data_IF_364667835741
#
_entry.id   IF_364667835741
#
_cell.length_a   1.000
_cell.length_b   1.000
_cell.length_c   1.000
_cell.angle_alpha   90.00
_cell.angle_beta   90.00
_cell.angle_gamma   90.00
#
_symmetry.space_group_name_H-M   'P 1'
#
loop_
_entity.id
_entity.type
_entity.pdbx_description
1 polymer ?
#
# COMPACT_ATOMS: atom_id res chain seq x y z
N UNK A 1 -51.62 -13.20 2.83
CA UNK A 1 -52.41 -12.37 3.37
C UNK A 1 -51.33 -10.91 3.88
N UNK A 2 -51.45 -10.19 2.45
CA UNK A 2 -51.00 -8.59 2.33
C UNK A 2 -49.77 -8.28 3.02
N UNK A 3 -48.47 -7.92 1.50
CA UNK A 3 -48.72 -7.33 0.39
C UNK A 3 -47.79 -6.33 0.50
N UNK A 4 -46.80 -6.32 -1.46
CA UNK A 4 -45.26 -5.77 -1.61
C UNK A 4 -46.40 -3.87 -1.42
N UNK A 5 -45.51 -3.71 -1.57
CA UNK A 5 -45.45 -2.05 -2.07
C UNK A 5 -44.64 -1.65 -3.14
N UNK A 6 -44.81 -1.71 -4.54
CA UNK A 6 -43.90 -1.20 -5.81
C UNK A 6 -44.58 -0.06 -5.70
N UNK A 7 -43.15 0.78 -5.84
CA UNK A 7 -43.77 2.35 -6.50
C UNK A 7 -43.24 2.42 -7.90
N UNK A 8 -44.16 2.50 -8.95
CA UNK A 8 -43.75 3.03 -10.33
C UNK A 8 -44.15 4.30 -10.67
N UNK A 9 -42.96 4.64 -11.43
CA UNK A 9 -43.12 5.91 -12.31
C UNK A 9 -44.06 7.27 -12.44
N UNK A 10 -43.26 8.34 -12.67
CA UNK A 10 -43.80 9.67 -13.28
C UNK A 10 -42.64 9.71 -14.39
N UNK A 11 -43.01 9.90 -15.51
CA UNK A 11 -42.63 10.58 -16.87
C UNK A 11 -43.37 11.40 -17.31
N UNK A 12 -42.74 13.00 -17.56
CA UNK A 12 -43.29 13.58 -18.34
C UNK A 12 -42.02 14.78 -18.24
N UNK A 13 -41.34 15.43 -19.13
CA UNK A 13 -41.64 15.90 -20.38
C UNK A 13 -40.78 16.33 -21.19
N UNK A 14 -40.27 16.93 -22.18
CA UNK A 14 -39.26 17.25 -23.55
C UNK A 14 -39.22 18.54 -23.34
N UNK A 15 -38.38 19.60 -23.49
CA UNK A 15 -38.34 20.66 -23.63
C UNK A 15 -37.15 21.12 -24.63
N UNK A 16 -37.50 21.42 -25.91
CA UNK A 16 -36.39 21.97 -26.88
C UNK A 16 -35.80 22.99 -27.21
N UNK A 17 -34.69 22.65 -26.80
CA UNK A 17 -33.67 24.16 -27.47
C UNK A 17 -34.26 25.41 -28.27
N UNK A 18 -33.49 26.72 -27.49
CA UNK A 18 -33.04 28.02 -28.65
C UNK A 18 -31.82 28.53 -28.11
N UNK A 19 -30.85 28.85 -28.51
CA UNK A 19 -29.92 29.63 -27.85
C UNK A 19 -29.97 30.65 -28.07
N UNK A 20 -29.49 31.36 -27.41
CA UNK A 20 -28.35 33.06 -27.99
C UNK A 20 -27.32 33.65 -26.98
N UNK A 21 -26.19 33.54 -27.88
CA UNK A 21 -25.01 34.53 -26.87
C UNK A 21 -25.50 35.44 -26.79
N UNK A 22 -24.28 35.85 -25.67
CA UNK A 22 -24.60 37.53 -25.61
C UNK A 22 -23.11 37.80 -25.00
N UNK A 23 -22.26 38.43 -25.09
CA UNK A 23 -20.98 38.47 -24.26
C UNK A 23 -20.57 39.85 -23.35
N UNK A 24 -20.02 39.57 -22.15
CA UNK A 24 -19.48 40.54 -21.56
C UNK A 24 -19.72 41.05 -19.92
N UNK A 25 -18.90 41.27 -18.95
CA UNK A 25 -17.72 41.79 -19.39
C UNK A 25 -16.36 40.98 -18.36
N UNK A 26 -15.39 41.24 -18.47
CA UNK A 26 -14.35 40.88 -17.64
C UNK A 26 -14.52 42.14 -16.19
N UNK A 27 -13.84 40.71 -15.41
CA UNK A 27 -13.63 41.75 -13.73
C UNK A 27 -12.16 40.75 -13.82
N UNK A 28 -11.25 42.41 -13.47
CA UNK A 28 -10.15 42.37 -13.53
C UNK A 28 -9.80 42.35 -11.92
N UNK A 29 -9.05 41.73 -11.58
CA UNK A 29 -8.47 41.62 -9.80
C UNK A 29 -7.25 41.96 -9.70
N UNK A 30 -7.07 42.73 -9.53
CA UNK A 30 -5.44 43.06 -9.46
C UNK A 30 -5.28 43.47 -7.55
N UNK A 31 -4.92 42.13 -7.20
CA UNK A 31 -4.21 42.26 -6.00
C UNK A 31 -2.59 42.41 -5.94
N UNK A 32 -2.01 43.30 -5.69
CA UNK A 32 -1.18 43.87 -4.91
C UNK A 32 -0.80 43.02 -3.45
N UNK A 33 0.45 42.99 -3.72
CA UNK A 33 1.19 42.03 -2.05
C UNK A 33 2.55 42.61 -2.03
N UNK A 34 2.34 43.62 -0.80
CA UNK A 34 3.55 44.64 -0.55
C UNK A 34 4.37 43.28 0.51
N UNK A 35 5.38 42.69 -0.07
CA UNK A 35 7.04 42.06 0.54
C UNK A 35 7.25 42.75 1.73
N UNK A 36 7.11 42.76 2.78
CA UNK A 36 8.41 43.40 3.93
C UNK A 36 9.55 41.93 4.15
N UNK A 37 10.34 42.66 4.24
CA UNK A 37 11.88 41.79 4.39
C UNK A 37 11.59 41.46 6.27
N UNK A 38 12.27 40.54 6.57
CA UNK A 38 12.88 40.46 7.71
C UNK A 38 14.52 41.22 8.17
N UNK A 39 14.75 42.19 8.87
CA UNK A 39 15.64 42.85 9.39
C UNK A 39 16.28 42.04 10.60
N UNK A 40 17.29 41.28 10.51
CA UNK A 40 18.51 41.02 11.23
C UNK A 40 19.17 42.43 11.74
N UNK A 41 19.16 42.30 13.22
CA UNK A 41 20.42 43.01 13.29
C UNK A 41 20.81 42.89 15.07
N UNK A 42 22.21 42.61 15.34
CA UNK A 42 23.32 42.30 16.42
C UNK A 42 22.52 43.02 17.93
N UNK A 43 22.98 42.42 18.68
CA UNK A 43 23.77 42.43 20.28
C UNK A 43 24.46 43.96 19.74
N UNK A 44 23.94 44.68 21.24
CA UNK A 44 24.97 45.63 21.75
C UNK A 44 25.24 45.45 23.17
N UNK A 45 26.41 45.55 23.52
CA UNK A 45 26.98 45.25 24.97
C UNK A 45 26.76 46.23 25.94
N UNK A 46 27.00 45.98 27.05
CA UNK A 46 27.49 46.98 28.46
C UNK A 46 27.00 48.28 28.59
N UNK A 47 26.66 48.00 30.17
CA UNK A 47 26.93 49.55 31.19
C UNK A 47 26.02 48.94 32.39
N UNK A 48 27.45 49.18 33.37
CA UNK A 48 26.71 48.78 34.66
C UNK A 48 25.82 49.84 35.58
N UNK A 49 25.09 49.46 36.96
CA UNK A 49 24.75 49.71 37.44
C UNK A 49 23.86 49.71 38.84
N UNK A 50 23.74 48.83 39.83
CA UNK A 50 22.82 49.29 40.97
C UNK A 50 22.49 48.43 41.57
N UNK A 51 22.64 47.75 42.28
CA UNK A 51 22.48 46.48 43.50
C UNK A 51 21.12 47.11 44.25
N UNK A 52 20.57 46.02 44.38
CA UNK A 52 18.61 45.73 45.14
C UNK A 52 18.88 44.28 45.39
N UNK A 53 18.70 44.20 46.33
CA UNK A 53 18.11 42.55 46.98
C UNK A 53 16.88 42.28 46.82
N UNK A 54 16.68 41.52 46.54
CA UNK A 54 15.39 41.09 46.62
C UNK A 54 15.16 39.63 46.26
N UNK A 55 15.66 38.87 47.39
CA UNK A 55 15.16 37.04 47.35
C UNK A 55 13.96 37.07 46.30
N UNK A 56 13.42 36.10 45.37
CA UNK A 56 12.50 35.37 44.66
C UNK A 56 13.44 34.21 44.99
N UNK A 57 12.58 33.26 45.11
CA UNK A 57 13.06 32.08 44.97
C UNK A 57 13.14 31.08 43.63
N UNK A 58 14.33 30.70 42.84
CA UNK A 58 14.36 30.69 41.89
C UNK A 58 13.52 29.32 41.91
N UNK A 59 12.02 29.34 41.61
CA UNK A 59 11.40 28.23 41.15
C UNK A 59 12.02 27.85 39.73
N UNK A 60 12.72 26.57 39.87
CA UNK A 60 13.44 26.21 38.72
C UNK A 60 12.06 25.96 37.63
N UNK A 61 11.92 26.19 36.63
CA UNK A 61 10.92 26.06 35.14
C UNK A 61 11.79 24.71 34.91
N UNK A 62 10.83 23.57 35.84
CA UNK A 62 11.06 22.58 35.08
C UNK A 62 10.83 22.44 33.73
N UNK A 63 11.99 22.03 33.07
CA UNK A 63 12.34 22.05 31.08
C UNK A 63 11.18 20.70 31.12
N UNK A 64 10.65 21.41 30.49
CA UNK A 64 9.18 20.97 30.43
C UNK A 64 9.31 19.29 29.27
N UNK A 65 10.71 19.48 28.38
CA UNK A 65 10.86 18.44 27.93
C UNK A 65 11.26 17.73 28.78
N UNK A 66 12.29 17.38 29.87
CA UNK A 66 12.12 17.17 30.92
C UNK A 66 11.04 15.92 31.71
N UNK A 67 10.32 16.55 31.80
CA UNK A 67 9.36 15.91 32.31
C UNK A 67 8.84 14.75 30.86
N UNK A 68 8.57 15.26 29.84
CA UNK A 68 8.02 13.99 28.78
C UNK A 68 9.38 13.33 28.23
N UNK A 69 10.61 13.81 28.77
CA UNK A 69 11.75 12.58 28.54
C UNK A 69 11.54 11.45 29.39
N UNK A 70 10.63 11.62 31.11
CA UNK A 70 10.11 10.87 31.85
C UNK A 70 9.01 9.92 31.58
N UNK A 71 8.67 10.14 30.76
CA UNK A 71 6.98 9.53 30.44
C UNK A 71 7.30 8.77 29.18
N UNK A 72 7.20 7.07 29.65
CA UNK A 72 7.51 6.27 28.37
C UNK A 72 6.12 6.15 27.65
N UNK A 73 6.42 6.25 26.20
CA UNK A 73 4.99 5.34 25.16
C UNK A 73 4.83 4.51 25.72
N UNK A 74 3.54 3.99 25.75
CA UNK A 74 2.96 2.64 25.58
C UNK A 74 1.71 2.59 24.79
N UNK A 75 1.13 1.46 24.12
CA UNK A 75 0.03 1.02 23.87
C UNK A 75 -1.02 1.23 24.94
N UNK A 76 -1.93 1.99 24.57
CA UNK A 76 -3.47 1.64 25.55
C UNK A 76 -4.42 0.83 24.68
N UNK A 77 -4.18 0.02 23.80
CA UNK A 77 -5.33 -0.65 23.09
C UNK A 77 -6.50 -0.14 22.74
N UNK A 78 -7.43 -0.07 21.98
CA UNK A 78 -7.72 -1.31 21.56
C UNK A 78 -6.72 -1.93 20.48
N UNK A 79 -6.51 -3.30 20.08
CA UNK A 79 -6.07 -3.90 18.97
C UNK A 79 -7.02 -4.44 18.30
N UNK A 80 -8.42 -4.78 18.68
CA UNK A 80 -9.07 -5.78 18.22
C UNK A 80 -9.64 -5.23 16.64
N UNK A 81 -9.60 -3.74 16.35
CA UNK A 81 -9.89 -3.12 15.21
C UNK A 81 -8.86 -3.47 14.32
N UNK A 82 -7.45 -3.71 14.56
CA UNK A 82 -6.49 -3.48 14.05
C UNK A 82 -6.34 -2.29 13.12
N UNK A 83 -5.84 -2.40 11.79
CA UNK A 83 -6.02 -1.27 10.45
C UNK A 83 -5.17 -2.14 9.21
N UNK A 84 -5.11 -0.83 8.51
CA UNK A 84 -4.74 -1.73 7.00
C UNK A 84 -3.28 -2.20 6.59
N UNK A 85 -3.30 -3.34 6.38
CA UNK A 85 -2.44 -4.05 6.34
C UNK A 85 -2.12 -4.08 4.23
N UNK A 86 -1.18 -3.70 3.79
CA UNK A 86 -0.73 -3.49 2.31
C UNK A 86 -0.33 -4.48 1.57
N UNK A 87 0.65 -4.96 2.30
CA UNK A 87 1.20 -6.69 1.66
C UNK A 87 1.20 -7.79 2.99
N UNK A 88 1.47 -8.51 2.32
CA UNK A 88 1.70 -9.86 3.57
C UNK A 88 3.13 -10.90 2.69
N UNK A 89 3.91 -11.02 3.76
CA UNK A 89 4.69 -12.25 2.87
C UNK A 89 5.38 -13.06 4.07
N UNK A 90 5.75 -14.54 3.62
CA UNK A 90 6.02 -15.36 4.04
C UNK A 90 6.98 -16.23 3.87
N UNK A 91 7.87 -16.52 4.97
CA UNK A 91 9.07 -16.89 4.85
C UNK A 91 8.80 -18.58 4.23
N UNK A 92 9.12 -18.87 2.90
CA UNK A 92 9.09 -20.50 2.44
C UNK A 92 10.76 -21.27 2.17
N UNK A 93 11.63 -20.32 2.79
CA UNK A 93 12.54 -21.52 3.00
C UNK A 93 12.61 -23.10 3.95
N UNK A 94 12.61 -23.97 3.21
CA UNK A 94 12.84 -25.14 4.10
C UNK A 94 13.79 -25.07 5.30
N UNK A 95 14.00 -25.35 6.39
CA UNK A 95 14.75 -26.20 7.80
C UNK A 95 14.83 -24.09 8.56
N UNK A 96 14.09 -23.34 8.25
CA UNK A 96 13.71 -22.37 9.38
C UNK A 96 13.88 -22.88 10.95
N UNK A 97 14.07 -22.95 12.07
CA UNK A 97 13.15 -23.03 13.25
C UNK A 97 11.64 -22.08 13.22
N UNK A 98 10.99 -23.27 13.42
CA UNK A 98 9.60 -23.28 13.26
C UNK A 98 9.00 -24.15 12.17
N UNK A 99 9.61 -25.01 11.47
CA UNK A 99 9.45 -25.90 10.59
C UNK A 99 7.94 -26.12 9.87
N UNK A 100 7.47 -25.29 9.28
CA UNK A 100 6.17 -25.46 9.23
C UNK A 100 5.66 -24.29 7.97
N UNK A 101 5.52 -24.07 6.48
CA UNK A 101 5.29 -23.34 5.89
C UNK A 101 4.45 -22.45 6.81
N UNK A 102 4.13 -20.70 6.32
CA UNK A 102 2.73 -20.07 7.34
C UNK A 102 2.97 -20.10 8.15
N UNK A 103 4.24 -20.05 9.38
CA UNK A 103 4.27 -19.82 10.81
C UNK A 103 4.86 -18.56 11.18
N UNK A 104 6.50 -18.26 9.83
CA UNK A 104 6.63 -16.75 9.68
C UNK A 104 6.40 -15.68 8.69
N UNK A 105 5.35 -14.80 9.33
CA UNK A 105 5.06 -14.00 8.45
C UNK A 105 5.24 -12.48 8.90
N UNK A 106 5.22 -11.75 7.55
CA UNK A 106 5.56 -10.32 7.58
C UNK A 106 4.49 -9.59 6.89
N UNK A 107 3.88 -8.63 7.77
CA UNK A 107 3.02 -8.11 6.81
C UNK A 107 3.09 -6.30 7.23
N UNK A 108 3.39 -5.91 6.10
CA UNK A 108 3.30 -3.94 5.94
C UNK A 108 1.93 -3.47 6.39
N UNK A 109 2.07 -2.42 6.99
CA UNK A 109 1.00 -1.70 7.68
C UNK A 109 1.03 -0.25 6.89
N UNK A 110 0.07 0.25 6.04
CA UNK A 110 -0.17 1.24 5.47
C UNK A 110 0.73 2.29 5.97
N UNK A 111 0.35 2.68 7.50
CA UNK A 111 0.97 3.24 8.63
C UNK A 111 0.92 2.35 9.65
N UNK A 112 1.91 2.28 10.28
CA UNK A 112 2.70 1.36 11.44
C UNK A 112 3.89 0.31 11.54
N UNK A 113 4.36 0.14 10.01
CA UNK A 113 6.01 0.05 9.86
C UNK A 113 5.51 -1.30 9.81
N UNK A 114 7.08 -2.41 9.55
CA UNK A 114 6.75 -3.82 9.64
C UNK A 114 6.58 -4.83 10.83
N UNK A 115 5.59 -5.62 10.59
CA UNK A 115 5.16 -6.36 11.89
C UNK A 115 5.77 -7.62 10.90
N UNK A 116 5.96 -8.52 12.92
CA UNK A 116 6.72 -10.09 12.57
C UNK A 116 5.59 -10.74 12.91
N UNK A 117 5.34 -11.98 12.73
CA UNK A 117 5.12 -13.09 13.86
C UNK A 117 6.09 -14.16 13.30
N UNK A 118 6.26 -14.89 14.13
CA UNK A 118 7.29 -16.53 14.28
C UNK A 118 5.60 -18.10 14.66
N UNK A 119 4.61 -17.59 15.04
CA UNK A 119 3.58 -18.14 15.57
C UNK A 119 2.26 -18.50 14.53
N UNK A 120 2.59 -18.23 13.20
CA UNK A 120 1.98 -18.26 12.72
C UNK A 120 -0.07 -17.15 12.48
N UNK A 121 0.59 -15.52 13.01
CA UNK A 121 -0.10 -14.74 12.89
C UNK A 121 -1.11 -14.61 14.62
N UNK A 122 -0.34 -16.20 15.68
CA UNK A 122 -0.64 -15.40 16.91
C UNK A 122 -0.70 -14.61 17.80
N UNK A 123 0.64 -14.00 17.38
CA UNK A 123 1.29 -13.10 18.48
C UNK A 123 2.11 -11.81 17.31
N UNK A 124 2.17 -10.65 17.50
CA UNK A 124 3.23 -10.14 16.56
C UNK A 124 3.89 -9.33 16.82
N UNK A 125 4.95 -8.87 16.70
CA UNK A 125 6.08 -7.76 16.93
C UNK A 125 6.53 -6.97 16.15
N UNK A 126 6.43 -5.48 16.67
CA UNK A 126 7.01 -4.27 15.74
C UNK A 126 8.83 -4.77 15.57
N UNK A 127 8.98 -4.75 14.11
CA UNK A 127 10.31 -5.23 13.88
C UNK A 127 10.90 -3.79 12.97
N UNK A 128 10.35 -2.33 12.87
CA UNK A 128 10.35 -1.37 12.05
C UNK A 128 10.52 -0.05 12.92
N UNK A 129 10.17 -0.01 13.67
CA UNK A 129 9.93 1.43 14.80
C UNK A 129 10.86 2.23 14.78
N UNK A 130 12.75 1.86 14.41
CA UNK A 130 13.37 2.32 14.59
C UNK A 130 14.01 3.12 13.21
N UNK A 131 12.84 2.55 12.07
CA UNK A 131 13.71 3.24 11.25
C UNK A 131 13.15 4.62 10.43
N UNK A 132 12.37 5.53 11.34
CA UNK A 132 12.11 7.21 11.35
C UNK A 132 11.09 7.06 10.10
N UNK A 133 10.33 5.42 9.84
CA UNK A 133 9.43 5.45 8.47
C UNK A 133 8.43 4.85 8.83
N UNK A 134 6.84 5.22 8.76
CA UNK A 134 5.64 4.62 9.62
C UNK A 134 5.22 4.29 8.20
N UNK A 135 5.08 4.43 6.98
CA UNK A 135 4.02 4.22 5.84
C UNK A 135 4.90 3.59 4.85
N UNK A 136 4.35 2.13 4.23
CA UNK A 136 4.64 0.84 4.04
C UNK A 136 4.34 0.61 2.81
N UNK A 137 4.79 0.15 2.03
CA UNK A 137 4.07 -0.05 0.37
C UNK A 137 4.33 -1.79 0.01
N UNK A 138 5.45 -2.41 0.46
CA UNK A 138 5.94 -3.78 -0.12
C UNK A 138 6.73 -4.42 1.43
N UNK A 139 6.51 -5.63 1.35
CA UNK A 139 6.87 -6.76 2.31
C UNK A 139 7.67 -7.66 1.39
N UNK A 140 8.94 -8.30 1.29
CA UNK A 140 9.23 -9.42 0.82
C UNK A 140 10.38 -10.17 1.26
N UNK A 141 10.47 -12.26 1.28
CA UNK A 141 11.40 -12.68 1.94
C UNK A 141 12.16 -13.31 0.70
N UNK A 142 13.40 -13.46 0.85
CA UNK A 142 14.45 -13.80 -0.12
C UNK A 142 13.95 -15.78 0.00
N UNK A 143 13.25 -16.23 -1.28
CA UNK A 143 12.77 -17.54 -1.51
C UNK A 143 13.83 -18.32 -1.07
N UNK A 144 15.19 -17.92 -1.47
CA UNK A 144 16.72 -18.90 -1.23
C UNK A 144 16.47 -18.65 0.62
N UNK A 145 16.84 -17.71 1.24
CA UNK A 145 17.59 -17.37 2.26
C UNK A 145 16.21 -16.38 3.15
N UNK A 146 15.71 -17.43 4.02
CA UNK A 146 14.71 -16.01 4.69
C UNK A 146 15.16 -15.19 5.64
N UNK A 147 16.46 -14.72 5.72
CA UNK A 147 16.93 -14.11 7.14
C UNK A 147 17.01 -12.86 6.04
N UNK A 148 16.87 -12.70 4.78
CA UNK A 148 17.08 -11.54 3.95
C UNK A 148 15.57 -11.38 3.53
N UNK A 149 15.11 -10.33 4.30
CA UNK A 149 13.70 -9.56 4.34
C UNK A 149 13.99 -8.00 3.54
N UNK A 150 13.25 -7.97 2.44
CA UNK A 150 13.64 -6.69 2.15
C UNK A 150 11.83 -5.95 2.34
N UNK A 151 12.16 -4.45 2.17
CA UNK A 151 11.19 -3.71 2.86
C UNK A 151 11.29 -2.13 1.86
N UNK A 152 9.88 -2.02 1.23
CA UNK A 152 9.08 -1.12 0.50
C UNK A 152 8.87 0.00 1.17
N UNK A 153 9.04 0.88 1.18
CA UNK A 153 8.26 2.31 2.02
C UNK A 153 7.19 3.32 1.48
N UNK A 154 6.08 3.76 1.89
CA UNK A 154 5.51 4.73 1.10
C UNK A 154 4.39 3.87 0.06
N UNK A 155 2.99 4.22 0.60
CA UNK A 155 2.05 3.58 0.33
C UNK A 155 1.81 4.04 -1.13
N UNK A 156 1.69 2.79 -2.02
CA UNK A 156 1.35 3.08 -3.82
C UNK A 156 0.62 3.29 -4.25
N UNK A 157 -0.88 3.83 -2.87
CA UNK A 157 -2.05 3.91 -3.22
C UNK A 157 -2.07 5.32 -4.05
N UNK A 158 -3.23 5.33 -5.38
CA UNK A 158 -3.17 7.04 -5.83
C UNK A 158 -4.25 8.09 -4.89
N UNK A 159 -3.91 7.77 -3.49
CA UNK A 159 -5.20 8.29 -2.54
C UNK A 159 -4.89 9.13 -2.06
N UNK A 160 -5.31 10.36 -1.32
CA UNK A 160 -4.73 11.88 -0.46
C UNK A 160 -4.01 11.12 0.87
N UNK A 161 -4.53 10.28 1.21
CA UNK A 161 -4.24 9.54 2.57
C UNK A 161 -3.04 9.26 2.13
N UNK A 162 -2.45 8.47 1.21
CA UNK A 162 -1.70 7.82 1.02
C UNK A 162 -0.08 8.37 1.49
N UNK A 163 0.94 7.90 2.45
CA UNK A 163 2.21 8.79 2.86
C UNK A 163 2.94 8.50 2.12
N UNK A 164 3.59 9.14 2.09
CA UNK A 164 5.33 8.73 1.42
C UNK A 164 6.02 7.80 2.58
N UNK A 165 6.81 7.01 1.61
CA UNK A 165 8.21 6.87 2.44
C UNK A 165 9.51 7.80 2.33
N UNK A 166 10.67 6.54 2.11
CA UNK A 166 12.25 7.05 2.02
C UNK A 166 12.96 6.09 1.16
N UNK A 167 11.98 5.26 0.80
CA UNK A 167 12.90 4.30 -0.02
C UNK A 167 12.73 1.93 0.06
N UNK A 168 14.07 2.28 0.20
CA UNK A 168 13.78 0.58 0.29
C UNK A 168 15.20 0.49 1.13
N UNK A 169 14.17 -0.87 2.07
CA UNK A 169 15.35 -1.25 3.19
C UNK A 169 15.60 -2.33 3.12
N UNK A 170 16.45 -3.04 3.48
CA UNK A 170 17.22 -4.68 3.70
C UNK A 170 17.42 -5.19 5.23
N UNK A 171 17.21 -6.46 5.51
CA UNK A 171 17.65 -7.22 6.75
C UNK A 171 17.74 -8.23 6.10
N UNK A 172 19.16 -8.53 6.96
CA UNK A 172 20.00 -10.07 6.86
C UNK A 172 19.60 -10.91 7.55
N UNK A 173 19.27 -10.38 8.98
CA UNK A 173 19.06 -11.07 10.33
C UNK A 173 17.62 -11.31 10.46
N UNK A 174 16.60 -11.45 9.23
CA UNK A 174 14.95 -11.44 9.43
C UNK A 174 14.21 -10.74 10.46
N UNK A 175 14.96 -9.09 10.30
CA UNK A 175 14.16 -8.44 10.48
C UNK A 175 14.73 -7.07 11.62
N UNK A 176 15.83 -8.21 12.48
CA UNK A 176 16.64 -7.85 13.44
C UNK A 176 16.66 -6.65 13.44
N UNK A 177 17.28 -5.98 12.56
CA UNK A 177 18.01 -4.96 12.24
C UNK A 177 17.61 -4.33 10.55
N UNK A 178 17.94 -3.46 9.87
CA UNK A 178 17.45 -3.17 8.42
C UNK A 178 18.59 -1.89 8.63
N UNK A 179 19.08 -2.22 6.98
CA UNK A 179 19.77 -0.93 6.47
C UNK A 179 18.81 -0.80 5.29
N UNK A 180 19.24 1.34 5.34
CA UNK A 180 18.38 1.87 4.23
C UNK A 180 19.34 1.50 2.59
N UNK A 181 18.86 0.89 1.97
CA UNK A 181 19.47 0.69 0.31
C UNK A 181 19.15 1.96 -0.42
N UNK A 182 18.70 2.86 -0.07
CA UNK A 182 18.59 3.98 -1.63
C UNK A 182 17.08 4.23 -1.92
N UNK A 183 16.81 4.54 -2.89
CA UNK A 183 15.80 4.76 -3.31
C UNK A 183 14.83 6.31 -3.00
N UNK A 184 15.14 6.92 -2.32
CA UNK A 184 14.85 7.99 -1.34
C UNK A 184 14.05 9.22 -1.96
N UNK A 185 13.93 9.12 -3.22
CA UNK A 185 13.32 9.78 -3.95
C UNK A 185 12.56 9.23 -4.58
N UNK A 186 12.10 7.79 -4.56
CA UNK A 186 10.48 7.36 -4.94
C UNK A 186 9.25 7.55 -4.24
N UNK A 187 9.79 7.53 -3.07
CA UNK A 187 8.81 7.71 -1.98
C UNK A 187 7.48 7.15 -2.23
N UNK A 188 7.52 6.08 -2.75
CA UNK A 188 6.20 5.24 -2.90
C UNK A 188 6.92 3.94 -3.95
N UNK A 189 7.32 2.76 -3.29
CA UNK A 189 7.38 1.73 -3.51
C UNK A 189 6.17 0.43 -3.56
N UNK A 190 6.02 0.05 -4.87
CA UNK A 190 4.90 -0.84 -5.53
C UNK A 190 5.39 -2.26 -4.75
N UNK A 191 6.25 -2.92 -5.56
CA UNK A 191 6.29 -4.35 -5.20
C UNK A 191 7.65 -4.51 -5.53
N UNK A 192 8.51 -5.67 -4.49
CA UNK A 192 9.83 -5.43 -4.65
C UNK A 192 9.97 -7.31 -4.92
N UNK A 193 10.62 -7.98 -6.30
CA UNK A 193 10.68 -9.00 -6.55
C UNK A 193 12.30 -9.57 -6.06
N UNK A 194 12.52 -10.56 -5.59
CA UNK A 194 13.66 -10.98 -5.30
C UNK A 194 14.02 -12.57 -6.05
N UNK A 195 15.35 -12.43 -7.02
CA UNK A 195 15.38 -13.50 -8.02
C UNK A 195 15.33 -14.98 -6.99
N UNK A 196 15.35 -16.00 -7.37
CA UNK A 196 14.78 -17.02 -6.41
C UNK A 196 16.48 -17.46 -6.17
N UNK A 197 17.18 -17.84 -6.70
CA UNK A 197 18.34 -18.43 -6.32
C UNK A 197 19.37 -17.86 -6.47
N UNK A 198 19.45 -15.91 -6.20
CA UNK A 198 20.13 -15.53 -5.72
C UNK A 198 19.63 -14.31 -5.41
N UNK A 199 19.73 -14.17 -3.79
CA UNK A 199 18.64 -12.94 -3.01
C UNK A 199 19.66 -11.96 -3.36
N UNK A 200 20.72 -11.26 -4.03
CA UNK A 200 21.51 -9.85 -4.39
C UNK A 200 20.74 -9.50 -5.75
N UNK A 201 20.20 -10.17 -6.14
CA UNK A 201 19.60 -9.98 -8.06
C UNK A 201 18.11 -9.35 -7.09
N UNK A 202 17.52 -7.87 -7.26
CA UNK A 202 16.06 -7.70 -6.58
C UNK A 202 16.23 -6.71 -7.80
N UNK A 203 14.42 -6.68 -8.13
CA UNK A 203 14.53 -5.62 -8.26
C UNK A 203 13.24 -4.60 -7.83
N UNK A 204 13.04 -3.35 -8.00
CA UNK A 204 11.83 -2.51 -7.20
C UNK A 204 11.28 -2.14 -8.56
N UNK A 205 9.55 -2.05 -8.22
CA UNK A 205 9.04 -1.37 -9.01
C UNK A 205 8.50 0.30 -8.44
N UNK A 206 9.14 1.20 -8.68
CA UNK A 206 9.31 2.49 -7.83
C UNK A 206 8.34 3.11 -8.49
N UNK A 207 7.42 3.29 -8.06
CA UNK A 207 6.05 4.06 -8.55
C UNK A 207 6.15 5.44 -8.75
N UNK A 208 7.30 6.37 -8.20
CA UNK A 208 7.61 8.22 -7.93
C UNK A 208 6.52 8.88 -6.56
N UNK A 209 6.96 10.15 -6.41
CA UNK A 209 6.42 10.42 -6.18
C UNK A 209 4.84 10.90 -6.08
N UNK A 210 3.75 11.48 -5.46
CA UNK A 210 2.33 11.32 -6.16
C UNK A 210 2.09 12.78 -6.12
N UNK A 211 2.60 13.94 -6.04
CA UNK A 211 2.81 15.15 -5.53
C UNK A 211 3.05 16.03 -6.50
N UNK A 212 4.43 15.03 -7.16
CA UNK A 212 5.43 15.84 -8.13
C UNK A 212 5.61 14.84 -9.17
N UNK A 213 6.27 15.78 -10.67
CA UNK A 213 6.90 15.08 -11.37
C UNK A 213 8.55 14.63 -11.00
N UNK A 214 9.18 13.44 -11.75
CA UNK A 214 10.87 13.04 -11.29
C UNK A 214 10.64 12.63 -10.22
N UNK A 215 11.65 12.73 -9.75
CA UNK A 215 11.95 11.43 -8.51
C UNK A 215 12.41 9.69 -9.51
N UNK A 216 12.97 8.82 -8.64
CA UNK A 216 13.18 7.26 -8.44
C UNK A 216 11.93 7.15 -9.11
N UNK A 217 11.21 6.46 -10.06
CA UNK A 217 10.48 5.84 -10.74
C UNK A 217 10.59 5.28 -11.86
N UNK A 218 9.74 4.29 -11.79
CA UNK A 218 9.75 3.24 -12.79
C UNK A 218 10.54 1.67 -12.70
N UNK A 219 11.49 0.57 -12.98
CA UNK A 219 11.65 -0.27 -12.56
C UNK A 219 13.58 -0.17 -12.18
N UNK A 220 13.74 -0.76 -10.88
CA UNK A 220 14.97 -0.45 -11.03
C UNK A 220 15.55 -1.96 -10.20
N UNK A 221 16.59 -1.96 -10.55
CA UNK A 221 17.64 -3.46 -10.62
C UNK A 221 18.92 -3.47 -9.92
N UNK A 222 19.05 -3.86 -8.80
CA UNK A 222 20.20 -4.17 -8.18
C UNK A 222 20.95 -5.86 -8.79
N UNK A 223 22.25 -5.73 -8.64
CA UNK A 223 22.70 -7.00 -8.71
C UNK A 223 23.82 -7.14 -7.65
N UNK A 224 23.70 -6.53 -7.03
CA UNK A 224 24.92 -6.36 -5.63
C UNK A 224 24.10 -6.32 -4.56
N UNK A 225 22.74 -6.48 -3.68
CA UNK A 225 22.34 -6.86 -2.83
C UNK A 225 21.84 -5.09 -2.58
N UNK A 226 21.82 -4.61 -3.30
CA UNK A 226 21.34 -3.05 -3.12
C UNK A 226 21.98 -2.11 -2.61
N UNK A 227 23.73 -2.20 -3.14
CA UNK A 227 25.05 -1.58 -2.61
C UNK A 227 24.82 -0.63 -4.03
N UNK A 228 24.33 -0.74 -5.52
CA UNK A 228 23.83 0.14 -6.45
C UNK A 228 22.78 -0.15 -7.30
N UNK A 229 22.56 0.70 -7.66
CA UNK A 229 20.63 0.78 -8.04
C UNK A 229 20.91 1.11 -9.82
N UNK A 230 20.59 0.09 -10.95
CA UNK A 230 20.05 0.66 -12.61
C UNK A 230 18.84 0.80 -12.53
N UNK A 231 18.36 1.83 -13.42
CA UNK A 231 16.97 1.87 -13.84
C UNK A 231 16.80 1.25 -15.32
N UNK A 232 16.13 0.43 -15.04
CA UNK A 232 16.11 -0.60 -16.22
C UNK A 232 14.97 -0.47 -16.97
N UNK A 233 14.02 0.08 -16.07
CA UNK A 233 12.54 0.41 -17.48
C UNK A 233 11.74 1.77 -16.96
N UNK A 234 11.78 2.64 -17.45
CA UNK A 234 11.65 4.20 -17.52
C UNK A 234 10.75 4.87 -18.50
N UNK A 235 9.54 5.23 -18.63
CA UNK A 235 8.80 6.17 -19.41
C UNK A 235 8.72 7.46 -19.44
N UNK A 236 8.41 8.00 -18.44
CA UNK A 236 8.59 10.08 -18.55
C UNK A 236 8.45 9.74 -17.05
N UNK A 237 8.39 11.29 -16.49
CA UNK A 237 8.44 12.06 -15.36
C UNK A 237 6.90 12.04 -14.49
N UNK A 238 5.87 11.32 -15.13
CA UNK A 238 4.78 11.07 -14.07
C UNK A 238 4.32 9.95 -14.53
N UNK A 239 4.96 8.87 -14.88
CA UNK A 239 4.67 7.50 -15.22
C UNK A 239 5.57 6.47 -14.35
N UNK A 240 5.20 5.97 -13.20
CA UNK A 240 6.29 4.85 -12.53
C UNK A 240 5.81 3.91 -12.71
N UNK A 241 6.27 2.46 -11.90
CA UNK A 241 5.82 0.81 -12.26
C UNK A 241 5.09 0.75 -10.86
N UNK A 242 3.85 0.31 -10.64
CA UNK A 242 2.51 0.02 -9.57
C UNK A 242 3.28 -1.29 -8.94
N UNK A 243 3.20 -2.92 -10.28
CA UNK A 243 3.58 -4.01 -10.26
C UNK A 243 4.59 -4.63 -10.57
N UNK A 244 5.29 -5.33 -10.87
CA UNK A 244 6.43 -6.42 -11.37
C UNK A 244 5.92 -7.96 -10.33
N UNK A 245 5.97 -8.86 -11.82
CA UNK A 245 6.08 -10.62 -10.82
C UNK A 245 7.20 -10.99 -12.08
N UNK A 246 7.77 -12.08 -11.52
CA UNK A 246 8.93 -12.50 -12.51
C UNK A 246 8.51 -13.85 -12.44
N UNK A 247 8.73 -14.85 -14.05
CA UNK A 247 8.16 -15.91 -13.86
C UNK A 247 9.75 -17.48 -12.75
N UNK A 248 8.85 -17.75 -12.30
CA UNK A 248 8.85 -18.48 -11.10
C UNK A 248 10.07 -19.95 -11.85
N UNK A 249 10.24 -19.48 -13.22
CA UNK A 249 10.84 -21.01 -13.91
C UNK A 249 12.13 -20.39 -15.05
N UNK A 250 11.50 -19.15 -14.91
CA UNK A 250 12.95 -18.65 -15.85
C UNK A 250 13.04 -17.05 -15.04
N UNK A 251 13.64 -16.64 -14.17
CA UNK A 251 13.97 -15.30 -13.60
C UNK A 251 14.54 -14.33 -14.31
N UNK A 252 14.97 -14.35 -15.74
CA UNK A 252 14.31 -13.33 -16.59
C UNK A 252 13.69 -12.55 -17.12
N UNK A 253 12.21 -13.33 -17.23
CA UNK A 253 10.98 -12.97 -17.70
C UNK A 253 10.82 -12.12 -16.67
N UNK A 254 10.08 -11.15 -16.78
CA UNK A 254 9.54 -10.35 -16.12
C UNK A 254 8.13 -9.45 -16.45
N UNK A 255 7.39 -9.03 -15.74
CA UNK A 255 6.22 -8.50 -16.52
C UNK A 255 6.57 -7.23 -15.29
N UNK A 256 6.10 -5.77 -16.06
CA UNK A 256 6.23 -4.60 -15.53
C UNK A 256 4.97 -4.05 -15.31
N UNK A 257 4.47 -3.33 -14.53
CA UNK A 257 2.80 -2.56 -14.86
C UNK A 257 2.81 -1.34 -14.26
N UNK A 258 3.22 -0.55 -15.58
CA UNK A 258 3.47 1.01 -15.41
C UNK A 258 2.32 2.00 -15.18
N UNK A 259 2.19 2.66 -14.27
CA UNK A 259 0.95 3.69 -13.70
C UNK A 259 1.64 5.39 -13.83
N UNK A 260 0.91 5.74 -14.65
CA UNK A 260 0.99 7.37 -14.90
C UNK A 260 -0.09 8.12 -13.79
N UNK A 261 0.71 8.94 -13.06
CA UNK A 261 -0.32 9.92 -12.06
C UNK A 261 0.37 10.51 -11.31
N UNK A 262 -0.96 11.63 -11.07
CA UNK A 262 -0.79 13.23 -10.53
C UNK A 262 -1.55 13.43 -9.83
N UNK A 263 -1.23 13.63 -8.68
CA UNK A 263 -1.91 14.32 -7.90
C UNK A 263 -2.13 15.88 -7.41
N UNK A 264 -2.84 16.59 -6.90
CA UNK A 264 -3.06 18.02 -6.65
C UNK A 264 -3.88 18.61 -5.64
N UNK A 265 -4.48 19.53 -4.89
CA UNK A 265 -5.20 19.80 -4.18
C UNK A 265 -6.64 19.80 -5.11
N UNK A 266 -6.45 19.76 -6.01
CA UNK A 266 -7.99 20.18 -6.67
C UNK A 266 -7.87 19.01 -8.20
N UNK A 267 -6.84 18.37 -8.52
CA UNK A 267 -6.87 17.22 -9.21
C UNK A 267 -6.42 16.08 -8.84
N UNK A 268 -6.82 15.23 -10.47
CA UNK A 268 -6.70 13.62 -9.79
C UNK A 268 -6.40 13.09 -11.51
N UNK A 269 -5.17 12.47 -11.75
CA UNK A 269 -4.81 11.71 -12.74
C UNK A 269 -4.51 10.37 -12.12
N UNK A 270 -5.34 9.23 -13.20
CA UNK A 270 -5.46 7.68 -12.22
C UNK A 270 -4.78 6.95 -13.16
N UNK A 271 -4.33 7.76 -13.93
CA UNK A 271 -4.55 6.72 -15.69
C UNK A 271 -3.65 7.93 -16.75
N UNK A 272 -3.22 6.99 -17.87
CA UNK A 272 -3.63 7.75 -19.10
C UNK A 272 -2.18 6.79 -20.14
N UNK A 273 -1.60 7.67 -21.17
CA UNK A 273 -0.65 6.85 -22.15
C UNK A 273 0.60 6.47 -22.04
N UNK A 274 0.95 6.72 -20.56
CA UNK A 274 2.31 6.33 -20.17
C UNK A 274 1.52 4.67 -19.19
N UNK A 275 0.96 4.51 -19.00
CA UNK A 275 0.67 3.48 -18.31
C UNK A 275 0.35 2.29 -19.00
N UNK A 276 0.41 0.99 -18.70
CA UNK A 276 1.02 -0.60 -19.34
C UNK A 276 1.04 -1.56 -19.32
N UNK A 277 1.50 -2.88 -19.90
CA UNK A 277 1.94 -4.14 -19.26
C UNK A 277 3.26 -3.79 -20.15
N UNK A 278 4.50 -3.79 -19.40
CA UNK A 278 5.85 -4.29 -20.42
C UNK A 278 6.48 -5.76 -19.88
N UNK A 279 6.56 -6.35 -21.15
CA UNK A 279 7.82 -7.87 -20.32
C UNK A 279 9.29 -7.77 -21.11
N UNK A 280 10.00 -8.32 -20.13
CA UNK A 280 11.22 -8.57 -20.73
C UNK A 280 11.49 -9.78 -20.39
N UNK A 281 12.58 -10.11 -21.61
CA UNK A 281 12.99 -12.03 -21.51
C UNK A 281 14.36 -12.18 -21.22
N UNK A 282 15.47 -10.98 -20.55
CA UNK A 282 16.47 -11.02 -20.78
C UNK A 282 16.73 -10.66 -18.90
N UNK A 283 16.11 -10.43 -17.83
CA UNK A 283 16.53 -9.76 -16.72
C UNK A 283 16.12 -8.33 -16.65
N UNK A 284 15.63 -7.79 -17.92
CA UNK A 284 15.25 -6.50 -17.66
C UNK A 284 16.24 -5.57 -18.17
N UNK A 285 16.96 -6.32 -19.23
CA UNK A 285 17.93 -5.48 -19.79
C UNK A 285 17.63 -5.03 -21.07
N UNK A 286 16.10 -5.64 -21.49
CA UNK A 286 15.07 -5.16 -22.76
C UNK A 286 13.89 -5.18 -22.39
N UNK A 287 12.60 -3.98 -22.62
CA UNK A 287 11.32 -4.49 -22.93
C UNK A 287 10.44 -4.07 -23.90
N UNK A 288 9.76 -5.25 -23.82
CA UNK A 288 8.10 -5.18 -24.78
C UNK A 288 6.96 -4.53 -24.39
N UNK A 289 6.69 -3.16 -24.63
CA UNK A 289 5.47 -2.82 -24.52
C UNK A 289 4.35 -4.15 -25.07
N UNK A 290 3.34 -4.68 -24.17
CA UNK A 290 2.30 -5.58 -25.01
C UNK A 290 0.86 -4.85 -24.89
N UNK A 291 0.19 -5.09 -25.68
CA UNK A 291 -0.87 -4.18 -26.80
C UNK A 291 -2.23 -5.14 -27.34
N UNK A 292 -1.77 -5.82 -27.57
CA UNK A 292 -2.56 -7.41 -28.20
C UNK A 292 -3.62 -7.94 -27.41
N UNK A 293 -4.98 -7.67 -27.43
CA UNK A 293 -6.44 -7.89 -26.92
C UNK A 293 -6.33 -7.38 -25.05
N UNK A 294 -5.33 -6.38 -25.01
CA UNK A 294 -5.33 -5.17 -23.53
C UNK A 294 -6.32 -4.14 -24.21
N UNK A 295 -6.81 -3.34 -23.24
CA UNK A 295 -7.87 -1.75 -23.75
C UNK A 295 -6.79 -1.18 -24.62
N UNK A 296 -7.55 -0.71 -25.56
CA UNK A 296 -7.23 0.53 -26.78
C UNK A 296 -7.44 1.94 -26.48
N UNK A 297 -7.80 2.27 -25.18
CA UNK A 297 -8.27 3.32 -24.49
C UNK A 297 -6.68 3.38 -23.52
N UNK A 298 -6.77 4.64 -22.74
CA UNK A 298 -6.12 4.45 -21.45
C UNK A 298 -6.07 3.84 -20.51
N UNK A 299 -5.11 3.23 -19.75
CA UNK A 299 -5.18 2.46 -18.61
C UNK A 299 -5.25 3.21 -17.34
N UNK A 300 -5.84 3.25 -16.20
CA UNK A 300 -5.17 3.68 -15.00
C UNK A 300 -4.32 2.35 -14.29
N UNK A 301 -4.72 2.10 -13.24
CA UNK A 301 -3.77 1.23 -11.86
C UNK A 301 -4.08 -0.15 -12.65
N UNK A 302 -2.98 -1.32 -12.65
CA UNK A 302 -2.90 -2.02 -13.29
C UNK A 302 -2.29 -2.82 -11.94
N UNK A 303 -2.50 -3.90 -11.34
CA UNK A 303 -2.30 -5.21 -10.81
C UNK A 303 -1.85 -6.39 -11.11
N UNK A 304 -0.75 -7.54 -11.33
CA UNK A 304 -0.72 -8.30 -11.87
C UNK A 304 -0.49 -9.70 -10.80
N UNK A 305 -0.78 -10.83 -11.46
CA UNK A 305 0.26 -11.87 -11.04
C UNK A 305 0.15 -13.43 -11.99
N UNK A 306 1.10 -14.21 -11.66
CA UNK A 306 1.69 -15.01 -12.74
C UNK A 306 1.30 -16.52 -12.03
N UNK A 307 0.76 -17.36 -12.94
CA UNK A 307 0.47 -18.34 -12.35
C UNK A 307 1.74 -19.31 -12.08
N UNK A 308 1.89 -20.02 -11.06
CA UNK A 308 3.25 -20.93 -9.80
C UNK A 308 3.43 -22.24 -11.03
N UNK A 309 2.08 -22.72 -11.28
CA UNK A 309 1.98 -23.81 -12.00
C UNK A 309 2.34 -23.67 -13.26
N UNK A 310 1.49 -22.84 -13.92
CA UNK A 310 1.46 -22.65 -15.44
C UNK A 310 2.37 -21.18 -15.83
N UNK A 311 3.59 -20.90 -15.93
CA UNK A 311 4.30 -19.34 -16.15
C UNK A 311 3.51 -18.79 -16.89
N UNK A 312 3.38 -19.29 -18.29
CA UNK A 312 2.49 -18.75 -19.46
C UNK A 312 1.57 -17.59 -19.25
N UNK A 313 0.93 -18.42 -18.05
CA UNK A 313 -0.55 -17.59 -17.56
C UNK A 313 -0.15 -16.59 -17.30
N UNK A 314 -0.44 -15.16 -16.96
CA UNK A 314 -0.53 -13.89 -16.35
C UNK A 314 -2.09 -13.47 -16.25
N UNK A 315 -2.54 -12.87 -15.36
CA UNK A 315 -3.42 -11.99 -15.08
C UNK A 315 -3.16 -10.60 -14.78
N UNK A 316 -3.85 -9.48 -15.39
CA UNK A 316 -3.68 -8.39 -14.80
C UNK A 316 -5.42 -7.85 -14.54
N UNK A 317 -5.28 -7.23 -13.56
CA UNK A 317 -6.44 -6.47 -13.23
C UNK A 317 -6.46 -4.77 -13.51
N UNK A 318 -7.18 -4.36 -14.62
CA UNK A 318 -6.65 -3.10 -14.79
C UNK A 318 -8.16 -2.02 -14.85
N UNK A 319 -7.80 -1.25 -14.69
CA UNK A 319 -8.88 0.25 -14.69
C UNK A 319 -8.80 0.58 -15.77
N UNK A 320 -9.94 1.63 -16.11
CA UNK A 320 -9.86 2.64 -17.32
C UNK A 320 -11.38 2.15 -18.04
N UNK A 321 -11.82 2.54 -19.03
CA UNK A 321 -13.24 3.03 -19.83
C UNK A 321 -13.46 1.52 -20.40
N UNK A 322 -12.18 0.60 -20.46
CA UNK A 322 -12.07 -0.97 -21.10
C UNK A 322 -11.95 -2.11 -19.14
N UNK A 323 -11.95 -1.02 -17.99
CA UNK A 323 -12.01 -2.27 -16.71
C UNK A 323 -11.67 -3.66 -16.77
N UNK A 324 -11.43 -3.92 -16.39
CA UNK A 324 -11.83 -5.96 -16.02
C UNK A 324 -10.19 -6.67 -15.35
N UNK A 325 -10.83 -7.97 -15.34
CA UNK A 325 -9.57 -8.86 -15.86
C UNK A 325 -9.33 -9.64 -17.06
N UNK A 326 -8.16 -9.37 -16.97
CA UNK A 326 -7.29 -9.69 -18.37
C UNK A 326 -6.48 -11.19 -17.81
N UNK A 327 -6.36 -12.00 -19.00
CA UNK A 327 -5.75 -13.20 -18.41
C UNK A 327 -4.68 -13.42 -20.28
N UNK A 328 -3.53 -13.79 -20.13
CA UNK A 328 -2.83 -14.72 -21.07
C UNK A 328 -2.63 -15.98 -20.79
N UNK A 329 -2.67 -16.82 -22.18
CA UNK A 329 -1.97 -18.13 -21.37
C UNK A 329 -0.57 -18.60 -22.32
N UNK A 330 0.18 -17.43 -23.03
CA UNK A 330 0.89 -17.36 -23.95
C UNK A 330 2.24 -16.71 -23.64
N UNK A 331 2.16 -15.95 -22.31
CA UNK A 331 3.01 -15.17 -21.80
C UNK A 331 3.17 -13.68 -22.51
N UNK A 332 2.22 -13.27 -22.57
CA UNK A 332 1.35 -11.58 -23.34
C UNK A 332 1.58 -11.73 -24.30
N UNK A 333 1.89 -12.87 -25.35
CA UNK A 333 1.89 -12.47 -26.69
C UNK A 333 0.05 -12.41 -27.24
N UNK A 334 -1.03 -12.70 -26.72
CA UNK A 334 -2.32 -11.96 -26.21
C UNK A 334 -2.79 -12.23 -25.07
N UNK A 335 -3.95 -11.48 -24.61
CA UNK A 335 -4.66 -11.21 -23.62
C UNK A 335 -5.92 -11.13 -24.38
N UNK A 336 -6.59 -11.80 -23.48
CA UNK A 336 -8.11 -11.80 -23.29
C UNK A 336 -9.13 -10.90 -21.64
N UNK A 337 -10.12 -9.97 -22.18
CA UNK A 337 -10.74 -9.97 -21.25
C UNK A 337 -11.30 -11.39 -20.21
N UNK A 338 -11.26 -11.35 -19.32
CA UNK A 338 -12.27 -12.41 -18.96
C UNK A 338 -13.77 -11.95 -17.96
N UNK A 339 -13.61 -10.88 -17.66
CA UNK A 339 -14.52 -10.11 -16.89
C UNK A 339 -14.66 -8.28 -16.62
N UNK A 340 -15.75 -8.14 -16.48
CA UNK A 340 -15.27 -6.44 -16.51
C UNK A 340 -15.33 -6.25 -14.84
N UNK A 341 -14.95 -6.99 -14.06
CA UNK A 341 -14.50 -6.91 -12.34
C UNK A 341 -13.50 -5.98 -12.69
N UNK A 342 -13.96 -4.99 -11.61
CA UNK A 342 -12.77 -3.97 -11.25
C UNK A 342 -13.51 -3.09 -10.07
N UNK A 343 -12.92 -3.49 -8.68
CA UNK A 343 -13.72 -2.77 -7.43
C UNK A 343 -12.53 -2.16 -7.50
N UNK A 344 -12.59 -1.11 -7.52
CA UNK A 344 -11.83 0.41 -7.44
C UNK A 344 -10.43 0.22 -7.38
N UNK A 345 -9.43 -0.18 -8.85
CA UNK A 345 -8.26 -0.48 -8.74
C UNK A 345 -6.80 0.18 -8.36
N UNK A 346 -7.46 1.77 -8.41
CA UNK A 346 -6.31 2.69 -8.40
C UNK A 346 -6.00 2.48 -6.38
N UNK A 347 -6.67 2.11 -5.33
CA UNK A 347 -7.00 1.78 -4.19
C UNK A 347 -6.15 0.32 -4.04
N UNK A 348 -7.35 -0.91 -4.58
CA UNK A 348 -6.67 -1.90 -4.31
C UNK A 348 -6.31 -2.88 -5.77
N UNK A 349 -6.69 -2.95 -6.48
CA UNK A 349 -5.77 -3.54 -8.24
C UNK A 349 -5.44 -4.22 -7.76
N UNK A 350 -5.56 -5.42 -7.03
CA UNK A 350 -4.55 -6.69 -6.93
C UNK A 350 -5.67 -7.90 -7.51
N UNK A 351 -4.93 -8.80 -7.85
CA UNK A 351 -5.27 -10.23 -8.27
C UNK A 351 -4.21 -10.88 -7.77
N UNK A 352 -4.31 -12.51 -7.23
CA UNK A 352 -4.10 -13.46 -6.90
C UNK A 352 -4.55 -14.87 -7.47
N UNK A 353 -3.31 -15.46 -7.97
CA UNK A 353 -3.35 -16.68 -8.46
C UNK A 353 -3.58 -18.38 -7.61
N UNK A 354 -4.21 -18.95 -7.55
CA UNK A 354 -3.52 -20.05 -7.01
C UNK A 354 -2.41 -21.10 -7.27
N UNK A 355 -2.07 -21.34 -6.27
CA UNK A 355 -0.47 -21.51 -6.86
C UNK A 355 -0.38 -23.24 -7.67
N UNK A 356 -1.51 -23.66 -7.49
CA UNK A 356 -1.75 -24.95 -7.82
C UNK A 356 -2.49 -24.88 -9.49
N UNK A 357 -3.56 -24.56 -9.18
CA UNK A 357 -4.58 -24.00 -9.96
C UNK A 357 -4.70 -22.84 -10.83
N UNK A 358 -4.65 -22.64 -12.38
CA UNK A 358 -4.56 -21.17 -12.85
C UNK A 358 -5.58 -20.92 -13.10
N UNK A 359 -7.16 -21.49 -12.50
CA UNK A 359 -8.53 -21.55 -12.89
C UNK A 359 -9.10 -20.91 -11.90
N UNK A 360 -8.12 -21.08 -10.66
CA UNK A 360 -8.69 -20.34 -8.90
C UNK A 360 -7.87 -19.08 -8.85
N UNK A 361 -8.92 -18.18 -8.82
CA UNK A 361 -8.32 -16.83 -8.72
C UNK A 361 -8.66 -15.97 -7.54
N UNK A 362 -8.33 -14.63 -7.38
CA UNK A 362 -9.01 -14.20 -6.20
C UNK A 362 -8.44 -12.77 -6.48
N UNK A 363 -9.71 -11.59 -6.51
CA UNK A 363 -10.05 -10.39 -7.06
C UNK A 363 -10.09 -9.49 -5.34
N UNK A 364 -8.92 -8.99 -5.23
CA UNK A 364 -8.75 -7.89 -4.14
C UNK A 364 -9.74 -6.78 -4.28
N UNK A 365 -10.24 -6.26 -3.45
CA UNK A 365 -11.51 -5.44 -3.98
C UNK A 365 -12.65 -4.80 -2.57
N UNK A 366 -13.49 -4.58 -2.69
CA UNK A 366 -14.89 -4.25 -2.33
C UNK A 366 -16.23 -4.96 -3.31
N UNK A 367 -15.87 -6.30 -2.57
CA UNK A 367 -15.95 -7.31 -1.69
C UNK A 367 -14.53 -7.80 -2.04
N UNK A 368 -14.47 -8.82 -1.65
CA UNK A 368 -12.88 -10.36 -1.77
C UNK A 368 -14.02 -11.11 -2.69
N UNK A 369 -13.13 -11.52 -4.20
CA UNK A 369 -14.27 -12.03 -4.50
C UNK A 369 -13.71 -13.67 -5.27
N UNK A 370 -13.71 -14.55 -5.59
CA UNK A 370 -13.02 -16.02 -5.99
C UNK A 370 -13.86 -16.28 -7.20
N UNK A 371 -13.07 -16.44 -8.41
CA UNK A 371 -13.44 -17.11 -9.47
C UNK A 371 -12.74 -18.79 -9.41
N UNK A 372 -13.34 -20.04 -9.89
CA UNK A 372 -13.02 -21.20 -9.75
C UNK A 372 -12.90 -21.26 -11.78
N UNK A 373 -13.17 -20.20 -12.44
CA UNK A 373 -13.32 -20.47 -13.81
C UNK A 373 -12.28 -19.19 -14.20
N UNK A 374 -11.01 -19.36 -13.96
CA UNK A 374 -10.12 -18.49 -14.63
C UNK A 374 -10.13 -17.19 -14.98
N UNK A 375 -11.39 -16.53 -14.22
CA UNK A 375 -11.59 -15.15 -13.86
C UNK A 375 -12.97 -14.82 -14.55
N UNK A 376 -13.61 -15.99 -15.25
CA UNK A 376 -14.67 -15.55 -16.23
C UNK A 376 -16.05 -15.17 -15.31
N UNK A 377 -16.41 -16.56 -14.02
CA UNK A 377 -17.28 -15.96 -13.16
C UNK A 377 -17.08 -15.46 -11.96
N UNK A 378 -17.23 -15.22 -10.83
CA UNK A 378 -16.54 -14.63 -9.27
C UNK A 378 -17.98 -14.93 -8.26
N UNK A 379 -17.40 -14.91 -7.09
CA UNK A 379 -18.25 -15.45 -6.03
C UNK A 379 -17.62 -14.36 -4.70
N UNK A 380 -18.38 -14.05 -3.73
CA UNK A 380 -18.11 -13.62 -2.76
C UNK A 380 -16.87 -14.53 -2.00
N UNK A 381 -15.61 -13.94 -1.37
CA UNK A 381 -15.17 -15.40 -0.83
C UNK A 381 -14.36 -14.32 0.37
N UNK A 382 -15.27 -13.34 1.13
CA UNK A 382 -15.32 -12.78 2.26
C UNK A 382 -17.18 -13.86 2.97
N UNK A 383 -16.99 -14.39 3.90
CA UNK A 383 -18.00 -14.11 5.07
C UNK A 383 -17.45 -14.42 6.78
N UNK A 384 -18.85 -14.13 7.24
CA UNK A 384 -18.51 -14.09 9.02
C UNK A 384 -17.88 -12.84 9.52
N UNK A 385 -18.13 -11.53 8.80
CA UNK A 385 -17.87 -10.28 9.54
C UNK A 385 -16.54 -10.23 8.94
N UNK A 386 -15.36 -10.23 8.04
CA UNK A 386 -14.59 -9.67 7.23
C UNK A 386 -14.32 -8.47 7.28
N UNK A 387 -13.79 -7.51 6.59
CA UNK A 387 -13.73 -5.89 6.96
C UNK A 387 -13.54 -6.22 5.45
N UNK A 388 -14.21 -5.22 4.75
CA UNK A 388 -14.80 -5.69 3.19
C UNK A 388 -13.79 -4.78 2.11
N UNK A 389 -12.12 -4.27 2.71
CA UNK A 389 -11.50 -3.50 1.76
C UNK A 389 -9.84 -4.31 1.66
N UNK A 390 -9.71 -4.77 1.06
CA UNK A 390 -9.10 -6.18 0.97
C UNK A 390 -7.73 -5.57 0.03
N UNK A 391 -6.68 -5.92 0.58
CA UNK A 391 -5.55 -4.93 0.19
C UNK A 391 -3.91 -5.92 0.02
N UNK A 392 -4.22 -6.96 0.61
CA UNK A 392 -2.83 -7.88 0.81
C UNK A 392 -3.46 -9.16 0.60
N UNK A 393 -2.88 -10.72 0.04
CA UNK A 393 -2.95 -12.04 0.06
C UNK A 393 -2.20 -12.80 -0.24
N UNK A 394 -1.84 -13.46 0.82
CA UNK A 394 -1.15 -14.88 0.34
C UNK A 394 -2.03 -16.09 0.59
N UNK A 395 -1.22 -16.63 -0.83
CA UNK A 395 -2.15 -18.18 -0.81
C UNK A 395 -0.59 -19.38 -1.11
N UNK A 396 -1.08 -20.23 0.18
CA UNK A 396 -0.08 -21.25 0.29
C UNK A 396 0.52 -22.27 -0.56
N UNK A 397 1.51 -22.32 -1.00
CA UNK A 397 2.03 -22.90 -2.74
C UNK A 397 1.65 -24.48 -2.20
N UNK A 398 2.03 -25.01 -0.80
CA UNK A 398 1.76 -26.24 -0.40
C UNK A 398 0.47 -26.74 -0.47
N UNK A 399 -0.63 -25.79 0.32
CA UNK A 399 -1.92 -25.95 0.45
C UNK A 399 -2.78 -24.76 0.21
N UNK A 400 -2.97 -24.93 -0.80
CA UNK A 400 -4.14 -23.78 -1.33
C UNK A 400 -5.12 -23.39 -0.53
N UNK A 401 -5.89 -23.92 0.46
CA UNK A 401 -6.63 -23.95 1.55
C UNK A 401 -6.56 -23.10 2.86
N UNK A 402 -5.09 -23.11 2.56
CA UNK A 402 -4.65 -22.03 3.96
C UNK A 402 -4.43 -20.35 2.79
N UNK A 403 -4.95 -19.62 3.42
CA UNK A 403 -4.80 -18.19 2.95
C UNK A 403 -4.81 -17.31 3.76
N UNK A 404 -3.89 -16.25 3.86
CA UNK A 404 -3.80 -14.94 4.40
C UNK A 404 -4.55 -13.83 3.95
N UNK A 405 -5.09 -13.27 5.11
CA UNK A 405 -5.99 -11.80 4.11
C UNK A 405 -5.60 -10.29 4.84
N UNK A 406 -5.43 -9.93 4.40
CA UNK A 406 -4.82 -7.96 4.96
C UNK A 406 -5.99 -7.33 4.14
N UNK A 407 -6.30 -6.78 5.25
CA UNK A 407 -7.39 -5.04 4.68
C UNK A 407 -7.31 -4.52 6.05
N UNK A 408 -8.39 -3.00 5.51
CA UNK A 408 -8.26 -2.43 6.25
C UNK A 408 -8.73 -2.47 7.89
N UNK A 409 -9.16 -3.69 8.44
CA UNK A 409 -9.88 -3.91 9.28
C UNK A 409 -8.32 -4.95 10.43
N UNK A 410 -7.83 -5.60 9.28
CA UNK A 410 -5.88 -6.11 9.64
C UNK A 410 -6.29 -7.36 9.14
N UNK A 411 -5.55 -8.45 9.46
CA UNK A 411 -5.26 -9.80 9.55
C UNK A 411 -5.64 -10.55 9.81
N UNK A 412 -6.16 -11.68 8.60
CA UNK A 412 -7.33 -12.94 8.60
C UNK A 412 -6.53 -13.78 7.89
N UNK A 413 -7.15 -15.07 8.73
CA UNK A 413 -6.56 -16.79 8.15
C UNK A 413 -7.58 -17.10 7.73
N UNK A 414 -7.98 -18.30 6.52
CA UNK A 414 -8.82 -19.10 6.31
C UNK A 414 -7.70 -20.36 5.92
N UNK A 415 -8.76 -21.80 5.92
CA UNK A 415 -8.19 -23.19 5.95
C UNK A 415 -9.25 -23.99 4.91
N UNK A 416 -9.68 -22.96 4.32
CA UNK A 416 -10.83 -23.48 3.69
C UNK A 416 -11.01 -22.60 2.18
N UNK A 417 -10.17 -22.15 1.65
CA UNK A 417 -10.42 -20.78 0.80
C UNK A 417 -11.25 -20.10 0.61
N UNK A 418 -11.32 -19.34 1.74
CA UNK A 418 -11.69 -18.25 2.24
C UNK A 418 -13.00 -18.14 2.36
N UNK A 419 -13.88 -19.63 2.37
CA UNK A 419 -15.33 -19.85 3.12
C UNK A 419 -15.59 -18.88 4.46
N UNK A 420 -14.50 -19.35 5.38
CA UNK A 420 -14.73 -19.07 6.82
C UNK A 420 -13.25 -18.19 7.34
N UNK A 421 -13.01 -17.29 7.80
CA UNK A 421 -11.84 -16.89 8.32
C UNK A 421 -11.62 -16.55 9.68
N UNK A 422 -10.50 -17.05 10.18
CA UNK A 422 -10.42 -16.49 11.89
C UNK A 422 -9.32 -15.10 11.65
N UNK A 423 -10.09 -14.16 12.28
CA UNK A 423 -9.26 -12.87 12.88
C UNK A 423 -8.24 -12.60 13.50
N UNK A 424 -7.25 -12.19 13.57
CA UNK A 424 -6.03 -11.56 14.48
C UNK A 424 -6.33 -10.13 15.57
N UNK A 425 -6.51 -10.16 16.85
CA UNK A 425 -7.13 -8.96 17.31
C UNK A 425 -6.29 -8.17 17.90
N UNK A 426 -4.73 -8.91 17.91
CA UNK A 426 -3.62 -8.23 18.91
C UNK A 426 -2.99 -7.21 18.10
N UNK A 427 -3.47 -6.97 16.72
CA UNK A 427 -2.42 -5.92 15.81
C UNK A 427 -2.81 -4.62 15.69
N UNK A 428 -2.22 -3.73 16.90
CA UNK A 428 -2.82 -2.46 17.47
C UNK A 428 -2.43 -0.90 16.07
N UNK A 429 -2.85 -1.44 14.90
CA UNK A 429 -2.84 -0.58 13.64
C UNK A 429 -3.54 0.59 13.45
N UNK A 430 -4.27 0.61 14.28
CA UNK A 430 -5.57 1.52 14.21
C UNK A 430 -5.45 3.21 13.66
N UNK A 431 -5.63 3.60 12.45
CA UNK A 431 -5.60 4.57 11.96
C UNK A 431 -6.75 5.74 12.55
N UNK A 432 -6.06 6.41 13.41
CA UNK A 432 -7.11 7.65 14.22
C UNK A 432 -7.40 8.68 13.33
N UNK A 433 -8.44 9.43 13.20
CA UNK A 433 -8.79 10.70 12.29
C UNK A 433 -8.12 12.08 13.45
N UNK A 434 -8.77 11.42 14.65
CA UNK A 434 -9.25 12.30 16.08
C UNK A 434 -9.67 11.89 17.16
N UNK A 435 -8.79 12.34 18.04
CA UNK A 435 -9.07 11.64 19.28
C UNK A 435 -9.29 12.83 20.27
N UNK A 436 -10.54 12.45 21.26
CA UNK A 436 -11.13 12.99 22.41
C UNK A 436 -10.75 12.35 24.15
N UNK A 437 -10.89 13.14 24.90
CA UNK A 437 -10.46 12.78 26.30
C UNK A 437 -11.64 13.18 27.09
N UNK A 438 -12.39 12.24 27.90
CA UNK A 438 -13.32 13.10 28.76
C UNK A 438 -12.54 12.52 30.15
N UNK A 439 -13.40 13.69 31.11
CA UNK A 439 -12.80 13.69 32.63
C UNK A 439 -12.82 12.88 33.76
N UNK A 440 -13.33 11.61 33.18
CA UNK A 440 -13.89 10.69 34.15
C UNK A 440 -12.34 10.25 35.32
N UNK A 441 -12.98 10.17 36.43
CA UNK A 441 -11.90 9.65 37.63
C UNK A 441 -12.44 8.26 38.35
N UNK A 442 -10.96 7.65 38.19
CA UNK A 442 -9.50 7.95 38.23
C UNK A 442 -8.70 7.86 36.74
N UNK A 443 -9.35 7.26 36.14
CA UNK A 443 -8.86 6.85 34.43
C UNK A 443 -9.82 7.83 33.77
N UNK A 444 -9.19 8.84 32.86
CA UNK A 444 -9.81 9.01 31.67
C UNK A 444 -10.48 8.09 30.57
N UNK A 445 -11.59 8.23 30.09
CA UNK A 445 -11.76 7.76 29.06
C UNK A 445 -11.08 8.19 27.66
N UNK A 446 -10.62 7.35 26.83
CA UNK A 446 -10.05 7.99 25.30
C UNK A 446 -10.54 7.60 24.27
N UNK A 447 -11.18 7.95 23.76
CA UNK A 447 -11.62 7.96 22.40
C UNK A 447 -11.22 8.58 21.36
N UNK A 448 -11.90 7.72 20.25
CA UNK A 448 -11.53 8.63 18.56
C UNK A 448 -12.04 7.60 17.61
N UNK A 449 -12.40 8.34 16.41
CA UNK A 449 -12.92 7.84 15.20
C UNK A 449 -11.79 7.43 14.03
N UNK A 450 -11.86 6.28 13.89
CA UNK A 450 -10.95 5.00 12.86
C UNK A 450 -11.69 5.44 11.82
N UNK A 451 -10.51 5.39 10.58
CA UNK A 451 -10.51 4.79 9.07
C UNK A 451 -11.52 3.45 9.58
N UNK A 452 -12.65 3.92 8.64
CA UNK A 452 -13.70 2.77 8.29
C UNK A 452 -13.96 1.81 9.48
N UNK A 453 -13.15 1.46 10.57
CA UNK A 453 -13.79 1.24 12.25
C UNK A 453 -14.55 1.82 13.06
N UNK A 454 -15.42 2.56 12.71
CA UNK A 454 -16.45 3.43 13.87
C UNK A 454 -15.63 4.39 15.17
N UNK A 455 -16.21 4.77 15.96
CA UNK A 455 -15.37 5.29 17.13
C UNK A 455 -15.32 4.07 18.03
N UNK A 456 -13.95 4.08 19.00
CA UNK A 456 -13.73 3.06 19.55
C UNK A 456 -13.38 4.03 20.59
N UNK A 457 -13.37 3.39 22.06
CA UNK A 457 -12.65 4.34 23.28
C UNK A 457 -12.69 3.04 24.42
N UNK A 458 -11.32 3.56 25.36
CA UNK A 458 -10.90 2.81 26.48
C UNK A 458 -10.71 3.44 27.37
N UNK A 459 -10.49 2.54 28.78
CA UNK A 459 -10.01 3.98 29.86
C UNK A 459 -8.20 3.47 29.95
N UNK A 460 -7.54 5.43 29.84
CA UNK A 460 -6.59 5.00 29.77
C UNK A 460 -5.70 4.61 30.50
N UNK A 461 -5.72 3.74 31.50
CA UNK A 461 -5.05 2.96 31.95
C UNK A 461 -6.14 1.52 32.73
N UNK A 462 -5.60 0.39 32.78
CA UNK A 462 -6.51 -1.09 33.32
C UNK A 462 -5.89 -1.19 34.32
#
# INVERSE_FOLDING_TARGET
>A
MFSRATLHHVTSATLRRTGRAMAGPAFVLALTFLLFPPTAMNAQQGGPRGGGGGGAGAGQAMDDRSLVNRVAARSIGPAVMSGRIVDIAVAETPGMRGGRLGTIIYIAAATGGIWKSTSGGVDWEPIFDDAGVGSMGDVTVAPSNANIVWVGTGEPNNQRSSSYGDGVYKSVDAGETFEHMGLRTSQHVGRIVIHPDDPEIVYVAAVGPLWAAGGERGVYRTMDGGQSWEAVLTIDQHTGVTDIVMDPTNPDILYAASLQRERRAYSYVGGGPGSGIYKSIDGGDTWTRLSRGLPTTDMGRIGLDISLSHPQTVYAVIEGSEQGVYRTDNGGRAWRQMSDIASIPWYFGQIRVDPQDPEVVYHLGVPLQRSMDGGVTWASAASGGVHVDHHAMWINPEDPTHLLLGNDGGFYVSHNFGDTWDFSPNLPLSQFYAVGIDMQEPFFGIYGGLQDNSTWGGPSAT
#
